data_IF_673727403127
#
_entry.id   IF_673727403127
#
_cell.length_a   1.000
_cell.length_b   1.000
_cell.length_c   1.000
_cell.angle_alpha   90.00
_cell.angle_beta   90.00
_cell.angle_gamma   90.00
#
_symmetry.space_group_name_H-M   'P 1'
#
loop_
_entity.id
_entity.type
_entity.pdbx_description
1 polymer ?
#
# COMPACT_ATOMS: atom_id res chain seq x y z
N UNK A 1 19.08 -19.17 15.51
CA UNK A 1 19.02 -19.09 13.87
C UNK A 1 16.91 -19.00 13.70
N UNK A 2 16.82 -17.78 13.39
CA UNK A 2 15.86 -17.10 13.09
C UNK A 2 16.04 -16.92 11.26
N UNK A 3 15.69 -17.66 10.18
CA UNK A 3 15.14 -18.03 9.47
C UNK A 3 14.12 -16.85 8.51
N UNK A 4 14.89 -15.69 8.50
CA UNK A 4 14.42 -14.62 7.60
C UNK A 4 13.66 -15.49 6.16
N UNK A 5 12.18 -15.40 5.95
CA UNK A 5 11.27 -16.29 5.18
C UNK A 5 11.74 -14.96 3.83
N UNK A 6 13.36 -15.18 2.67
CA UNK A 6 12.94 -14.33 1.42
C UNK A 6 12.19 -14.76 1.01
N UNK A 7 10.79 -13.85 0.30
CA UNK A 7 9.94 -14.02 -0.06
C UNK A 7 10.67 -13.97 -1.58
N UNK A 8 10.04 -15.10 -2.47
CA UNK A 8 10.91 -16.37 -3.80
C UNK A 8 11.08 -15.02 -5.11
N UNK A 9 10.86 -13.45 -4.81
CA UNK A 9 10.28 -12.95 -6.01
C UNK A 9 11.14 -11.48 -5.81
N UNK A 10 12.60 -11.64 -6.55
CA UNK A 10 13.74 -10.74 -6.70
C UNK A 10 13.63 -10.56 -8.26
N UNK A 11 12.41 -9.88 -8.43
CA UNK A 11 12.16 -9.34 -10.01
C UNK A 11 12.50 -8.23 -10.43
N UNK A 12 13.58 -7.52 -9.58
CA UNK A 12 13.59 -5.95 -10.25
C UNK A 12 14.49 -5.38 -9.18
N UNK A 13 15.63 -4.63 -10.39
CA UNK A 13 16.71 -4.23 -9.46
C UNK A 13 16.50 -2.34 -8.73
N UNK A 14 15.11 -2.57 -8.95
CA UNK A 14 14.83 -0.69 -8.12
C UNK A 14 15.19 -0.80 -6.95
N UNK A 15 15.81 0.60 -6.97
CA UNK A 15 16.49 0.76 -5.20
C UNK A 15 14.41 1.43 -4.71
N UNK A 16 14.24 0.78 -3.61
CA UNK A 16 12.58 1.25 -3.28
C UNK A 16 12.74 1.41 -2.01
N UNK A 17 12.21 2.04 -1.10
CA UNK A 17 12.67 2.81 0.14
C UNK A 17 11.79 1.58 1.45
N UNK A 18 10.83 1.28 0.74
CA UNK A 18 9.80 0.04 1.58
C UNK A 18 9.67 -1.27 0.82
N UNK A 19 10.58 -1.97 0.80
CA UNK A 19 10.90 -3.43 -0.21
C UNK A 19 9.61 -4.17 -0.08
N UNK A 20 8.91 -3.84 1.02
CA UNK A 20 7.85 -4.97 1.98
C UNK A 20 6.77 -4.30 1.03
N UNK A 21 6.32 -3.21 1.19
CA UNK A 21 5.47 -2.63 -0.45
C UNK A 21 5.34 -2.78 -1.09
N UNK A 22 6.98 -2.89 -2.21
CA UNK A 22 7.34 -2.93 -3.35
C UNK A 22 7.11 -4.63 -3.77
N UNK A 23 6.82 -5.65 -3.06
CA UNK A 23 6.60 -7.26 -3.32
C UNK A 23 5.36 -7.13 -3.40
N UNK A 24 4.11 -6.63 -2.71
CA UNK A 24 2.88 -6.19 -3.53
C UNK A 24 2.36 -6.18 -4.48
N UNK A 25 3.49 -5.92 -5.18
CA UNK A 25 2.92 -4.84 -6.73
C UNK A 25 3.41 -6.48 -7.38
N UNK A 26 4.12 -7.59 -6.97
CA UNK A 26 4.44 -9.02 -7.66
C UNK A 26 3.62 -9.20 -7.45
N UNK A 27 2.83 -9.50 -6.55
CA UNK A 27 1.94 -10.81 -5.56
C UNK A 27 0.74 -10.53 -5.84
N UNK A 28 0.47 -9.15 -6.35
CA UNK A 28 -1.03 -8.65 -6.29
C UNK A 28 -1.66 -8.24 -5.04
N UNK A 29 -1.09 -8.96 -3.73
CA UNK A 29 -1.63 -8.56 -2.62
C UNK A 29 -2.14 -6.96 -2.15
N UNK A 30 -3.32 -6.42 -2.04
CA UNK A 30 -3.96 -5.32 -1.57
C UNK A 30 -5.15 -5.50 -0.44
N UNK A 31 -4.26 -5.56 0.40
CA UNK A 31 -4.58 -5.34 2.00
C UNK A 31 -5.87 -4.16 2.76
N UNK A 32 -5.61 -3.17 2.05
CA UNK A 32 -6.42 -2.27 2.60
C UNK A 32 -7.57 -2.13 1.49
N UNK A 33 -8.73 -2.41 2.10
CA UNK A 33 -9.72 -2.20 1.19
C UNK A 33 -10.73 -0.49 1.43
N UNK A 34 -11.39 -0.17 0.72
CA UNK A 34 -12.84 0.91 0.70
C UNK A 34 -13.60 0.67 1.29
N UNK A 35 -13.94 0.78 2.42
CA UNK A 35 -15.34 0.47 3.84
C UNK A 35 -16.70 0.90 2.38
N UNK A 36 -16.47 2.11 1.55
CA UNK A 36 -17.51 2.58 0.89
C UNK A 36 -17.97 1.44 -0.19
N UNK A 37 -16.59 1.82 -1.27
CA UNK A 37 -17.01 0.68 -2.63
C UNK A 37 -16.33 -0.14 -2.57
N UNK A 38 -15.75 -1.15 -1.70
CA UNK A 38 -14.10 -2.57 -1.58
C UNK A 38 -13.24 -2.18 -2.31
N UNK A 39 -13.00 -0.78 -3.15
CA UNK A 39 -11.57 -0.59 -3.69
C UNK A 39 -10.47 -1.40 -2.93
N UNK A 40 -9.25 -1.69 -3.68
CA UNK A 40 -8.34 -2.37 -2.48
C UNK A 40 -6.91 -1.41 -3.23
N UNK A 41 -6.54 -1.33 -1.98
CA UNK A 41 -5.30 -0.36 -1.67
C UNK A 41 -3.77 -1.53 -1.88
N UNK A 42 -2.44 -0.77 -2.16
CA UNK A 42 -1.48 -1.65 -1.65
C UNK A 42 -1.00 -0.94 -0.44
N UNK A 43 -1.18 0.20 -0.56
CA UNK A 43 -0.05 1.35 0.68
C UNK A 43 -1.81 2.13 1.30
N UNK A 44 -1.20 1.96 2.55
CA UNK A 44 -2.19 2.53 3.79
C UNK A 44 -2.46 4.14 3.36
N UNK A 45 -1.71 4.56 2.98
CA UNK A 45 -1.73 6.15 2.61
C UNK A 45 -2.83 6.44 1.75
N UNK A 46 -2.90 5.55 0.83
CA UNK A 46 -3.94 5.85 -0.39
C UNK A 46 -5.50 5.77 -0.06
N UNK A 47 -5.45 4.97 1.16
CA UNK A 47 -6.76 4.74 1.21
C UNK A 47 -7.42 5.95 1.68
N UNK A 48 -7.36 7.10 2.67
CA UNK A 48 -7.73 7.95 3.49
C UNK A 48 -8.08 8.97 2.22
N UNK A 49 -6.85 9.09 1.31
CA UNK A 49 -6.63 10.48 0.07
C UNK A 49 -8.14 9.30 -0.91
N UNK A 50 -8.22 8.18 -0.81
CA UNK A 50 -9.68 7.98 -1.81
C UNK A 50 -10.94 7.81 -1.10
N UNK A 51 -11.03 7.53 0.39
CA UNK A 51 -12.03 7.73 0.76
C UNK A 51 -12.26 9.07 0.94
N UNK A 52 -11.81 10.22 0.99
CA UNK A 52 -12.12 11.75 0.75
C UNK A 52 -13.17 12.24 -0.80
N UNK A 53 -12.97 10.75 -1.85
CA UNK A 53 -13.39 10.89 -3.15
C UNK A 53 -15.01 10.71 -2.98
N UNK A 54 -15.33 9.75 -1.60
CA UNK A 54 -16.80 9.53 -1.57
C UNK A 54 -17.24 10.63 -1.09
N UNK A 55 -16.68 11.26 0.29
CA UNK A 55 -17.26 12.60 0.86
C UNK A 55 -16.93 14.02 0.23
N UNK A 56 -16.28 14.20 -0.94
CA UNK A 56 -16.10 15.13 -1.67
C UNK A 56 -15.09 16.20 -0.92
N UNK A 57 -14.44 15.70 0.44
CA UNK A 57 -13.70 16.43 1.40
C UNK A 57 -12.50 16.04 0.79
N UNK A 58 -11.30 17.32 1.04
CA UNK A 58 -10.62 16.93 1.10
C UNK A 58 -9.82 16.27 2.26
N UNK A 59 -8.87 15.28 2.10
CA UNK A 59 -8.10 15.13 3.43
C UNK A 59 -6.93 16.08 3.83
N UNK A 60 -7.43 16.64 4.98
CA UNK A 60 -6.09 17.61 6.02
C UNK A 60 -5.33 16.78 6.53
N UNK A 61 -3.72 17.15 5.74
CA UNK A 61 -2.52 16.77 6.61
C UNK A 61 -1.96 17.91 6.72
N UNK A 62 -1.69 17.86 8.20
CA UNK A 62 -1.06 19.19 9.10
C UNK A 62 0.53 18.48 8.79
N UNK A 63 1.66 19.72 8.26
CA UNK A 63 2.74 19.40 9.05
C UNK A 63 3.28 19.61 9.97
N UNK A 64 4.24 18.79 10.91
CA UNK A 64 4.46 18.97 11.99
C UNK A 64 5.80 19.40 11.83
#
# INVERSE_FOLDING_TARGET
MGKRKKSQYNICQKKVTNINVHIRTHIGEKPYSCPICKKRFRIQFYLPYHIATHNKNRPIFNCT
#
